data_IF_488168837462
#
_entry.id   IF_488168837462
#
_cell.length_a   1.000
_cell.length_b   1.000
_cell.length_c   1.000
_cell.angle_alpha   90.00
_cell.angle_beta   90.00
_cell.angle_gamma   90.00
#
_symmetry.space_group_name_H-M   'P 1'
#
loop_
_entity.id
_entity.type
_entity.pdbx_description
1 polymer ?
#
# COMPACT_ATOMS: atom_id res chain seq x y z
N UNK A 1 0.14 -32.28 23.72
CA UNK A 1 0.42 -30.67 23.97
C UNK A 1 1.72 -30.47 24.29
N UNK A 2 2.44 -30.40 22.85
CA UNK A 2 3.91 -30.15 22.67
C UNK A 2 3.82 -29.35 21.16
N UNK A 3 2.65 -28.42 21.17
CA UNK A 3 2.54 -27.43 20.22
C UNK A 3 3.57 -25.92 20.42
N UNK A 4 2.60 -26.06 21.46
CA UNK A 4 2.63 -24.12 21.74
C UNK A 4 3.82 -23.59 22.40
N UNK A 5 5.50 -24.42 22.29
CA UNK A 5 6.80 -23.57 22.37
C UNK A 5 7.24 -23.32 21.08
N UNK A 6 7.02 -24.16 19.79
CA UNK A 6 8.02 -23.82 18.81
C UNK A 6 6.79 -22.85 17.73
N UNK A 7 5.90 -22.71 18.18
CA UNK A 7 4.89 -21.53 17.45
C UNK A 7 5.14 -19.90 17.81
N UNK A 8 5.55 -20.09 19.33
CA UNK A 8 5.73 -18.76 19.89
C UNK A 8 7.69 -18.40 19.58
N UNK A 9 8.04 -19.36 19.01
CA UNK A 9 9.72 -19.06 19.04
C UNK A 9 9.71 -18.99 17.22
N UNK A 10 8.85 -19.05 17.04
CA UNK A 10 8.43 -19.17 15.32
C UNK A 10 7.94 -17.41 15.04
N UNK A 11 6.78 -17.30 15.78
CA UNK A 11 6.38 -15.46 16.03
C UNK A 11 7.32 -14.37 16.40
N UNK A 12 8.10 -15.21 17.48
CA UNK A 12 9.06 -13.89 18.16
C UNK A 12 10.26 -13.59 17.04
N UNK A 13 10.54 -14.99 16.12
CA UNK A 13 11.65 -14.63 15.43
C UNK A 13 10.97 -13.80 13.73
N UNK A 14 10.17 -14.41 13.42
CA UNK A 14 9.31 -13.56 12.63
C UNK A 14 8.76 -11.58 12.77
N UNK A 15 8.51 -11.89 14.16
CA UNK A 15 8.84 -10.34 14.54
C UNK A 15 10.44 -9.40 14.47
N UNK A 16 11.22 -10.73 15.05
CA UNK A 16 12.34 -9.90 14.67
C UNK A 16 13.31 -9.42 13.50
N UNK A 17 12.64 -10.55 12.37
CA UNK A 17 13.03 -10.42 11.29
C UNK A 17 12.30 -8.93 10.33
N UNK A 18 11.07 -8.85 10.89
CA UNK A 18 10.11 -7.83 10.10
C UNK A 18 10.69 -6.65 10.78
N UNK A 19 11.01 -6.48 11.93
CA UNK A 19 11.56 -5.13 12.57
C UNK A 19 12.91 -4.57 12.19
N UNK A 20 13.84 -6.18 11.54
CA UNK A 20 15.12 -5.55 10.75
C UNK A 20 15.07 -5.02 9.48
N UNK A 21 14.19 -5.93 8.67
CA UNK A 21 13.61 -5.28 7.65
C UNK A 21 13.22 -3.90 7.34
N UNK A 22 12.55 -3.19 8.41
CA UNK A 22 11.86 -1.87 8.63
C UNK A 22 13.42 -1.05 8.69
N UNK A 23 14.07 -1.53 10.03
CA UNK A 23 15.18 -0.42 10.09
C UNK A 23 15.93 -0.41 8.72
N UNK A 24 16.16 -1.36 8.04
CA UNK A 24 17.39 -1.03 6.57
C UNK A 24 16.42 -0.80 5.50
N UNK A 25 15.38 -1.21 5.94
CA UNK A 25 14.04 0.08 4.91
C UNK A 25 14.38 1.65 5.10
N UNK A 26 14.21 2.20 5.84
CA UNK A 26 14.42 2.98 7.00
C UNK A 26 15.97 3.81 6.53
N UNK A 27 16.82 3.24 7.04
CA UNK A 27 18.26 3.65 6.35
C UNK A 27 18.67 3.64 4.68
N UNK A 28 17.32 2.60 4.21
CA UNK A 28 17.87 2.90 2.40
C UNK A 28 17.02 4.20 1.66
N UNK A 29 15.93 4.61 2.72
CA UNK A 29 15.36 5.79 2.01
C UNK A 29 15.94 7.14 2.59
N UNK A 30 16.63 6.90 3.51
CA UNK A 30 17.38 7.80 4.08
C UNK A 30 18.26 8.47 3.55
N UNK A 31 18.91 7.20 3.13
CA UNK A 31 20.51 7.13 2.02
C UNK A 31 20.17 7.64 1.15
N UNK A 32 18.57 7.35 0.24
CA UNK A 32 18.60 7.98 -1.14
C UNK A 32 18.79 9.76 -0.85
N UNK A 33 18.42 10.46 -0.08
CA UNK A 33 18.21 11.71 0.04
C UNK A 33 16.92 12.28 -1.00
N UNK A 34 15.97 11.46 -1.02
CA UNK A 34 14.74 12.14 -1.56
C UNK A 34 14.87 12.06 -2.94
N UNK A 35 15.80 11.28 -3.47
CA UNK A 35 15.96 11.02 -5.05
C UNK A 35 15.33 9.19 -5.39
N UNK A 36 14.68 8.50 -4.34
CA UNK A 36 14.38 7.48 -4.86
C UNK A 36 13.13 7.63 -6.05
N UNK A 37 13.24 6.58 -6.58
CA UNK A 37 12.23 7.08 -7.84
C UNK A 37 11.10 5.31 -7.61
N UNK A 38 11.38 4.22 -7.57
CA UNK A 38 10.49 3.14 -7.24
C UNK A 38 10.90 2.51 -5.92
N UNK A 39 9.86 1.92 -5.13
CA UNK A 39 9.76 0.94 -3.80
C UNK A 39 8.54 0.56 -4.17
N UNK A 40 9.16 -0.77 -2.70
CA UNK A 40 8.24 -1.65 -2.54
C UNK A 40 8.05 -2.13 -1.07
N UNK A 41 7.12 -1.44 -0.59
CA UNK A 41 7.26 -2.35 1.18
C UNK A 41 5.95 -3.46 1.29
N UNK A 42 6.66 -4.43 2.09
CA UNK A 42 6.30 -6.14 2.04
C UNK A 42 5.71 -5.81 2.94
N UNK A 43 5.10 -6.92 4.00
CA UNK A 43 4.97 -7.39 4.74
C UNK A 43 4.95 -6.75 5.84
N UNK A 44 6.00 -5.90 6.19
CA UNK A 44 6.13 -5.29 7.73
C UNK A 44 5.78 -3.50 7.37
N UNK A 45 5.11 -3.88 5.93
CA UNK A 45 4.40 -2.34 5.77
C UNK A 45 3.23 -1.56 7.06
N UNK A 46 3.26 -0.63 7.46
CA UNK A 46 2.79 0.25 8.25
C UNK A 46 2.36 1.68 7.93
N UNK A 47 1.28 2.27 8.36
CA UNK A 47 1.34 3.67 8.28
C UNK A 47 2.17 4.67 8.23
N UNK A 48 3.40 4.06 9.62
CA UNK A 48 4.21 5.44 9.86
C UNK A 48 5.21 5.24 8.69
N UNK A 49 5.63 4.17 8.65
CA UNK A 49 6.30 3.38 7.75
C UNK A 49 5.89 3.74 6.34
N UNK A 50 4.71 3.70 5.58
CA UNK A 50 4.03 4.73 4.58
C UNK A 50 4.24 5.82 4.66
N UNK A 51 3.66 6.90 5.55
CA UNK A 51 3.81 7.83 5.44
C UNK A 51 5.79 8.69 5.72
N UNK A 52 6.00 8.25 6.58
CA UNK A 52 7.61 8.45 6.26
C UNK A 52 8.64 8.12 5.27
N UNK A 53 8.04 7.56 4.19
CA UNK A 53 8.69 7.07 2.92
C UNK A 53 8.25 8.03 2.12
N UNK A 54 7.26 8.25 2.17
CA UNK A 54 6.21 9.58 1.33
C UNK A 54 6.79 11.06 1.43
N UNK A 55 7.14 10.82 3.02
CA UNK A 55 7.82 12.40 3.39
C UNK A 55 9.20 12.88 2.98
N UNK A 56 10.14 11.39 2.85
CA UNK A 56 11.54 11.25 2.97
C UNK A 56 11.19 10.90 0.90
N UNK A 57 10.73 10.39 0.58
CA UNK A 57 10.71 10.52 -0.72
C UNK A 57 9.90 11.24 -1.71
N UNK A 58 9.73 12.61 -2.06
CA UNK A 58 9.33 13.26 -2.87
C UNK A 58 9.18 13.37 -4.47
N UNK A 59 10.09 12.35 -4.60
CA UNK A 59 10.14 12.20 -6.52
C UNK A 59 9.91 10.68 -6.83
N UNK A 60 9.35 10.28 -5.39
CA UNK A 60 8.78 8.49 -6.18
C UNK A 60 7.84 8.78 -7.13
N UNK A 61 8.28 7.87 -8.61
CA UNK A 61 7.47 7.73 -9.16
C UNK A 61 6.49 6.36 -9.15
N UNK A 62 7.41 5.43 -8.31
CA UNK A 62 6.45 4.18 -8.55
C UNK A 62 6.20 3.80 -6.83
N UNK A 63 5.45 3.24 -6.40
CA UNK A 63 5.08 2.91 -5.13
C UNK A 63 4.20 1.39 -4.76
N UNK A 64 4.69 0.61 -4.33
CA UNK A 64 4.00 -0.80 -4.40
C UNK A 64 3.81 -1.47 -3.04
N UNK A 65 2.59 -1.73 -2.33
CA UNK A 65 2.29 -2.50 -1.57
C UNK A 65 1.93 -3.77 -1.28
N UNK A 66 2.81 -4.57 -0.71
CA UNK A 66 2.51 -6.00 -1.08
C UNK A 66 2.45 -7.24 0.81
N UNK A 67 1.97 -7.59 0.67
CA UNK A 67 1.67 -8.72 1.54
C UNK A 67 1.44 -8.24 2.97
N UNK A 68 0.72 -6.44 2.99
CA UNK A 68 1.14 -6.38 3.90
C UNK A 68 -0.09 -6.62 4.86
N UNK A 69 0.31 -7.23 5.92
CA UNK A 69 -0.81 -7.71 7.23
C UNK A 69 -1.80 -6.69 7.80
N UNK A 70 -1.19 -5.66 8.26
CA UNK A 70 -1.77 -4.32 8.78
C UNK A 70 -2.59 -3.46 8.21
N UNK A 71 -4.00 -3.17 8.86
CA UNK A 71 -5.03 -2.45 8.28
C UNK A 71 -3.98 -1.03 7.41
N UNK A 72 -3.93 -0.49 6.55
CA UNK A 72 -3.75 1.00 6.29
C UNK A 72 -4.73 1.66 6.30
N UNK A 73 -4.45 2.74 6.90
CA UNK A 73 -5.36 3.86 7.49
C UNK A 73 -5.48 4.71 5.84
N UNK A 74 -6.92 5.09 5.49
CA UNK A 74 -7.70 5.72 4.69
C UNK A 74 -7.00 7.23 4.80
N UNK A 75 -6.99 7.74 5.54
CA UNK A 75 -6.10 9.43 6.05
C UNK A 75 -4.91 9.20 6.19
N UNK A 76 -3.74 7.85 6.79
CA UNK A 76 -2.86 7.83 5.11
C UNK A 76 -2.58 7.85 4.48
N UNK A 77 -3.21 7.00 3.66
CA UNK A 77 -2.99 7.39 2.20
C UNK A 77 -3.73 8.75 1.71
N UNK A 78 -4.35 9.43 1.70
CA UNK A 78 -5.25 10.74 1.21
C UNK A 78 -3.31 11.52 1.97
N UNK A 79 -2.90 11.24 2.88
CA UNK A 79 -1.74 12.23 3.35
C UNK A 79 -0.44 11.73 2.41
N UNK A 80 -0.08 10.64 1.89
CA UNK A 80 1.05 9.88 1.07
C UNK A 80 0.84 10.88 -0.15
N UNK A 81 -0.71 10.60 -0.21
CA UNK A 81 -1.07 11.29 -2.23
C UNK A 81 -0.68 12.56 -2.19
N UNK A 82 -0.85 13.10 -1.25
CA UNK A 82 -0.64 14.99 -1.08
C UNK A 82 0.93 15.03 -1.38
N UNK A 83 2.03 14.23 -0.35
CA UNK A 83 3.03 14.39 -0.34
C UNK A 83 4.09 13.65 -1.94
N UNK A 84 3.51 13.19 -2.45
CA UNK A 84 4.01 12.17 -3.97
C UNK A 84 3.07 12.57 -5.19
N UNK A 85 3.32 13.98 -5.48
CA UNK A 85 2.50 14.27 -6.56
C UNK A 85 2.93 13.72 -8.01
N UNK A 86 4.66 13.38 -7.92
CA UNK A 86 4.88 12.72 -9.18
C UNK A 86 4.28 11.26 -9.33
N UNK A 87 3.63 10.42 -8.44
CA UNK A 87 3.35 9.71 -8.39
C UNK A 87 2.41 8.96 -10.15
N UNK A 88 3.49 7.84 -10.72
CA UNK A 88 2.44 7.57 -11.49
C UNK A 88 2.02 6.27 -11.54
N UNK A 89 2.93 5.00 -10.76
CA UNK A 89 2.26 3.69 -10.05
C UNK A 89 2.17 3.66 -8.83
N UNK A 90 0.86 3.21 -8.68
CA UNK A 90 0.33 2.83 -7.34
C UNK A 90 -0.18 1.37 -7.49
N UNK A 91 0.29 0.03 -6.70
CA UNK A 91 -0.20 -1.26 -6.59
C UNK A 91 -0.13 -1.65 -5.29
N UNK A 92 -1.26 -2.01 -5.19
CA UNK A 92 -1.74 -2.43 -3.56
C UNK A 92 -1.83 -3.75 -3.93
N UNK A 93 -1.35 -5.16 -3.36
CA UNK A 93 -1.43 -6.04 -3.68
C UNK A 93 -1.47 -7.28 -2.05
N UNK A 94 -2.28 -8.42 -2.09
CA UNK A 94 -2.67 -8.74 -1.06
C UNK A 94 -2.61 -8.42 0.18
N UNK A 95 -3.32 -7.37 0.32
CA UNK A 95 -3.18 -6.32 1.86
C UNK A 95 -4.55 -7.11 2.40
N UNK A 96 -4.86 -7.60 3.85
CA UNK A 96 -5.65 -8.43 3.91
C UNK A 96 -7.07 -7.33 4.68
N UNK A 97 -6.45 -6.18 5.11
CA UNK A 97 -7.73 -5.35 5.94
C UNK A 97 -7.40 -4.01 5.16
N UNK A 98 -7.55 -3.62 3.53
CA UNK A 98 -8.18 -2.60 3.27
C UNK A 98 -9.28 -2.30 3.35
N UNK A 99 -9.75 -1.40 4.12
CA UNK A 99 -11.07 -0.63 4.37
C UNK A 99 -11.29 -0.15 2.83
N UNK A 100 -12.97 0.38 3.44
CA UNK A 100 -13.46 1.59 2.12
C UNK A 100 -12.32 2.14 1.58
N UNK A 101 -12.08 2.68 0.37
CA UNK A 101 -11.00 3.47 0.12
C UNK A 101 -11.20 5.17 -0.72
N UNK A 102 -13.10 5.37 -0.36
CA UNK A 102 -13.22 5.92 -1.26
C UNK A 102 -12.47 7.33 -1.36
N UNK A 103 -12.32 8.01 -0.42
CA UNK A 103 -12.06 8.88 -0.34
C UNK A 103 -10.31 9.35 -0.27
N UNK A 104 -9.62 8.00 -0.34
CA UNK A 104 -8.29 7.86 -0.89
C UNK A 104 -8.21 7.82 -2.15
N UNK A 105 -8.89 7.51 -2.95
CA UNK A 105 -8.80 7.03 -4.61
C UNK A 105 -9.03 8.46 -5.09
N UNK A 106 -9.96 9.02 -4.52
CA UNK A 106 -10.19 10.39 -4.84
C UNK A 106 -9.40 11.73 -4.87
N UNK A 107 -8.79 10.90 -3.27
CA UNK A 107 -7.65 12.01 -3.60
C UNK A 107 -6.58 11.86 -3.94
N UNK A 108 -5.83 10.32 -3.89
CA UNK A 108 -5.17 9.92 -5.11
C UNK A 108 -5.55 10.63 -6.54
N UNK A 109 -6.67 10.50 -7.27
CA UNK A 109 -6.47 10.68 -8.09
C UNK A 109 -6.57 12.60 -8.83
N UNK A 110 -6.94 13.09 -7.53
CA UNK A 110 -6.65 14.62 -7.45
C UNK A 110 -4.89 15.51 -7.05
N UNK A 111 -4.19 14.49 -6.29
CA UNK A 111 -3.38 15.05 -5.65
C UNK A 111 -1.75 14.11 -7.08
N UNK A 112 -2.32 13.20 -7.19
CA UNK A 112 -1.29 12.50 -8.11
C UNK A 112 -1.30 13.11 -9.84
N UNK A 113 -1.01 14.02 -10.24
CA UNK A 113 -1.71 14.21 -11.45
C UNK A 113 -1.27 13.18 -12.67
N UNK A 114 -0.24 12.91 -11.98
CA UNK A 114 1.09 11.96 -13.51
C UNK A 114 0.80 10.63 -12.93
N UNK A 115 -0.60 9.95 -12.14
CA UNK A 115 -0.88 8.46 -12.14
C UNK A 115 -1.44 8.30 -13.34
N UNK A 116 -0.94 6.98 -13.98
CA UNK A 116 -1.30 5.82 -15.12
C UNK A 116 -1.61 5.03 -15.00
N UNK A 117 -1.21 4.36 -13.69
CA UNK A 117 -1.65 2.53 -13.13
C UNK A 117 -1.63 2.51 -11.80
N UNK A 118 -3.01 2.40 -12.01
CA UNK A 118 -3.61 1.98 -10.72
C UNK A 118 -4.31 0.85 -10.51
N UNK A 119 -3.03 -0.39 -9.56
CA UNK A 119 -3.70 -1.73 -9.20
C UNK A 119 -4.25 -1.89 -7.76
N UNK A 120 -5.24 -2.83 -7.55
CA UNK A 120 -5.92 -2.96 -6.49
C UNK A 120 -6.41 -4.49 -6.33
N UNK A 121 -5.52 -5.12 -5.35
CA UNK A 121 -5.80 -6.77 -5.35
C UNK A 121 -6.35 -6.68 -3.83
N UNK A 122 -7.56 -6.34 -3.79
CA UNK A 122 -9.10 -6.60 -2.97
C UNK A 122 -9.03 -7.93 -2.93
N UNK A 123 -8.70 -8.59 -1.40
CA UNK A 123 -8.88 -9.73 -1.20
C UNK A 123 -10.41 -9.56 -0.41
N UNK A 124 -11.19 -9.26 -0.64
CA UNK A 124 -12.80 -9.38 -0.49
C UNK A 124 -13.13 -10.24 0.30
N UNK A 125 -12.96 -10.44 1.80
CA UNK A 125 -14.05 -11.25 2.50
C UNK A 125 -15.25 -11.85 1.66
N UNK A 126 -15.54 -12.64 1.76
CA UNK A 126 -16.91 -12.46 0.39
C UNK A 126 -18.32 -12.32 0.90
N UNK A 127 -17.89 -10.84 2.03
CA UNK A 127 -19.19 -10.29 1.97
C UNK A 127 -19.42 -9.12 1.97
N UNK A 128 -18.44 -8.65 1.08
CA UNK A 128 -18.21 -6.79 1.04
C UNK A 128 -17.76 -6.37 -0.49
N UNK A 129 -18.90 -7.17 -1.05
CA UNK A 129 -19.13 -6.60 -2.56
C UNK A 129 -19.32 -4.90 -2.65
N UNK A 130 -18.25 -4.55 -2.89
CA UNK A 130 -18.36 -2.70 -3.21
C UNK A 130 -17.95 -2.57 -4.46
N UNK A 131 -19.16 -2.09 -5.30
CA UNK A 131 -18.77 -1.36 -6.57
C UNK A 131 -18.62 -0.01 -7.02
N UNK A 132 -18.30 0.57 -5.52
CA UNK A 132 -17.89 2.17 -5.50
C UNK A 132 -16.53 2.23 -5.84
N UNK A 133 -15.37 1.30 -5.52
CA UNK A 133 -14.50 1.78 -5.83
C UNK A 133 -13.94 2.12 -7.45
N UNK A 134 -14.64 1.59 -8.46
CA UNK A 134 -14.11 1.71 -9.87
C UNK A 134 -14.76 3.43 -10.23
N UNK A 135 -16.15 3.17 -9.69
CA UNK A 135 -16.73 4.68 -9.97
C UNK A 135 -16.16 6.43 -9.13
N UNK A 136 -15.48 5.88 -8.03
CA UNK A 136 -15.20 7.37 -7.40
C UNK A 136 -13.77 7.47 -7.90
N UNK A 137 -13.35 6.64 -8.84
CA UNK A 137 -11.88 7.27 -9.70
C UNK A 137 -12.76 7.67 -11.24
N UNK A 138 -13.53 7.18 -11.83
CA UNK A 138 -13.99 7.80 -12.45
C UNK A 138 -14.83 9.13 -12.99
N UNK A 139 -15.13 9.63 -11.87
CA UNK A 139 -15.52 10.81 -11.57
C UNK A 139 -14.18 11.77 -11.10
N UNK A 140 -13.37 11.09 -11.32
CA UNK A 140 -11.78 12.15 -11.19
C UNK A 140 -11.31 12.40 -11.94
N UNK A 141 -11.78 13.38 -12.57
CA UNK A 141 -11.28 13.87 -13.99
C UNK A 141 -10.02 13.57 -14.17
N UNK A 142 -9.55 12.52 -14.97
CA UNK A 142 -8.67 11.70 -15.56
C UNK A 142 -8.77 10.62 -16.68
N UNK A 143 -8.62 10.95 -17.84
CA UNK A 143 -9.08 10.37 -18.84
C UNK A 143 -7.96 9.23 -19.03
N UNK A 144 -6.74 9.22 -19.08
CA UNK A 144 -5.44 8.35 -19.07
C UNK A 144 -5.46 7.06 -18.17
N UNK A 145 -6.20 7.00 -16.86
CA UNK A 145 -5.46 5.65 -16.16
C UNK A 145 -6.32 5.05 -16.17
N UNK A 146 -4.88 3.61 -16.54
CA UNK A 146 -5.50 2.23 -16.13
C UNK A 146 -6.00 1.80 -14.95
N UNK A 147 -6.49 0.65 -14.95
CA UNK A 147 -7.28 0.07 -13.70
C UNK A 147 -7.21 -1.37 -13.70
N UNK A 148 -6.64 -1.71 -12.76
CA UNK A 148 -6.77 -3.13 -12.42
C UNK A 148 -7.52 -3.88 -11.33
N UNK A 149 -8.67 -4.53 -11.25
CA UNK A 149 -9.09 -4.64 -9.78
C UNK A 149 -9.06 -6.34 -10.06
N UNK A 150 -8.36 -7.11 -9.46
CA UNK A 150 -8.06 -8.29 -9.52
C UNK A 150 -8.91 -8.83 -8.01
N UNK A 151 -10.31 -9.62 -8.30
CA UNK A 151 -10.85 -10.37 -6.94
C UNK A 151 -9.75 -12.25 -7.40
N UNK A 152 -9.65 -12.36 -5.97
CA UNK A 152 -8.59 -13.50 -6.20
C UNK A 152 -9.87 -14.21 -4.91
N UNK A 153 -11.28 -14.81 -5.87
CA UNK A 153 -11.92 -15.90 -4.83
C UNK A 153 -11.39 -17.48 -4.75
N UNK A 154 -10.64 -17.43 -3.45
CA UNK A 154 -10.04 -18.46 -3.26
C UNK A 154 -11.33 -19.38 -2.66
N UNK A 155 -11.72 -20.51 -3.88
CA UNK A 155 -12.05 -21.62 -3.93
C UNK A 155 -11.21 -22.93 -3.71
N UNK A 156 -11.71 -23.33 -2.30
CA UNK A 156 -10.44 -24.39 -2.12
C UNK A 156 -10.51 -25.04 -0.93
#
# INVERSE_FOLDING_TARGET
>A
MHNSTTEREEEDNDSKMLFNLEIMYRNAVSLSRGTLVDITIGRFGTDDLLYYTADSARHLRRLRLQCCRLCILESILIAVARKLPLLEELEITNCYHFLPMELALKAIGRCCPLLKSLKLNKKTYPYAKFDGDAFAIAQSHKPCLRYAISSFSETG
#
